data_IF_171554003161
#
_entry.id   IF_171554003161
#
_cell.length_a   1.000
_cell.length_b   1.000
_cell.length_c   1.000
_cell.angle_alpha   90.00
_cell.angle_beta   90.00
_cell.angle_gamma   90.00
#
_symmetry.space_group_name_H-M   'P 1'
#
loop_
_entity.id
_entity.type
_entity.pdbx_description
1 polymer ?
#
# COMPACT_ATOMS: atom_id res chain seq x y z
N UNK A 1 12.04 44.30 94.83
CA UNK A 1 11.37 43.58 95.60
C UNK A 1 10.48 42.38 94.80
N UNK A 2 10.35 41.43 95.17
CA UNK A 2 9.32 40.00 94.90
C UNK A 2 9.10 39.78 93.89
N UNK A 3 10.22 38.21 94.04
CA UNK A 3 10.22 37.12 93.75
C UNK A 3 8.49 36.50 94.14
N UNK A 4 8.45 35.04 93.45
CA UNK A 4 8.77 34.29 92.53
C UNK A 4 7.46 33.19 92.56
N UNK A 5 7.52 32.03 91.65
CA UNK A 5 7.34 30.97 91.74
C UNK A 5 7.12 29.87 90.95
N UNK A 6 8.39 28.60 90.98
CA UNK A 6 7.45 27.50 90.34
C UNK A 6 6.57 26.79 89.82
N UNK A 7 6.78 26.19 88.47
CA UNK A 7 6.15 24.96 88.90
C UNK A 7 6.66 23.94 87.16
N UNK A 8 7.23 22.96 87.45
CA UNK A 8 7.62 22.13 86.59
C UNK A 8 6.35 21.34 85.72
N UNK A 9 7.07 20.57 84.72
CA UNK A 9 6.63 19.35 83.93
C UNK A 9 5.98 19.12 82.91
N UNK A 10 6.41 18.44 82.23
CA UNK A 10 5.32 17.88 80.78
C UNK A 10 6.62 17.19 79.87
N UNK A 11 7.74 16.57 79.82
CA UNK A 11 8.00 15.79 78.53
C UNK A 11 6.96 15.08 78.29
N UNK A 12 6.44 15.34 76.89
CA UNK A 12 6.20 14.29 76.02
C UNK A 12 6.99 14.17 74.59
N UNK A 13 7.71 12.97 74.96
CA UNK A 13 8.03 12.95 73.58
C UNK A 13 6.85 12.20 72.50
N UNK A 14 6.87 13.06 71.37
CA UNK A 14 6.02 12.65 70.16
C UNK A 14 6.78 11.89 68.86
N UNK A 15 7.08 10.81 69.19
CA UNK A 15 7.34 10.29 67.96
C UNK A 15 6.70 10.10 66.82
N UNK A 16 7.67 11.35 65.99
CA UNK A 16 6.47 11.72 64.09
C UNK A 16 7.49 10.32 63.32
N UNK A 17 6.28 9.49 63.18
CA UNK A 17 6.65 8.61 62.45
C UNK A 17 6.36 9.03 61.58
N UNK A 18 6.95 9.25 60.42
CA UNK A 18 7.51 9.75 59.10
C UNK A 18 6.57 8.38 58.11
N UNK A 19 5.45 8.40 57.67
CA UNK A 19 5.28 7.33 56.86
C UNK A 19 5.72 8.17 55.63
N UNK A 20 6.77 7.23 55.16
CA UNK A 20 6.98 7.00 53.93
C UNK A 20 6.20 6.30 53.19
N UNK A 21 5.24 7.32 52.12
CA UNK A 21 4.51 7.07 51.16
C UNK A 21 5.22 6.52 50.10
N UNK A 22 5.21 5.61 49.84
CA UNK A 22 6.17 4.56 48.48
C UNK A 22 5.02 4.98 47.10
N UNK A 23 5.03 5.91 46.86
CA UNK A 23 4.68 5.96 45.53
C UNK A 23 4.66 5.05 44.83
N UNK A 24 3.39 3.69 45.20
CA UNK A 24 3.16 3.15 44.00
C UNK A 24 3.15 3.69 43.00
N UNK A 25 3.98 2.74 41.91
CA UNK A 25 3.02 3.36 40.25
C UNK A 25 2.50 2.42 39.75
N UNK A 26 1.27 3.10 39.64
CA UNK A 26 0.25 2.75 39.41
C UNK A 26 0.60 2.20 37.90
N UNK A 27 -0.12 1.29 37.76
CA UNK A 27 0.31 0.30 36.16
C UNK A 27 -0.40 0.82 35.34
N UNK A 28 0.86 1.50 34.51
CA UNK A 28 0.86 2.20 33.33
C UNK A 28 -0.15 1.55 32.70
N UNK A 29 -1.71 1.80 32.17
CA UNK A 29 -2.28 0.94 31.45
C UNK A 29 -1.49 1.17 30.04
N UNK A 30 -1.20 0.00 29.88
CA UNK A 30 -0.76 -0.09 27.98
C UNK A 30 -1.84 -0.39 27.71
N UNK A 31 -2.55 0.65 26.98
CA UNK A 31 -3.84 -0.02 25.91
C UNK A 31 -3.00 -1.62 25.10
N UNK A 32 -3.97 -1.94 25.64
CA UNK A 32 -3.97 -3.74 23.94
C UNK A 32 -4.07 -2.76 23.14
N UNK A 33 -3.07 -3.44 22.06
CA UNK A 33 -3.16 -2.84 21.03
C UNK A 33 -4.79 -3.56 20.26
N UNK A 34 -4.95 -2.58 19.29
CA UNK A 34 -6.28 -2.94 18.47
C UNK A 34 -5.67 -4.64 17.85
N UNK A 35 -7.28 -5.27 18.21
CA UNK A 35 -7.10 -6.68 17.47
C UNK A 35 -6.94 -6.61 15.95
N UNK A 36 -5.96 -6.99 15.30
CA UNK A 36 -6.27 -7.56 14.35
C UNK A 36 -7.62 -7.92 13.09
N UNK A 37 -7.63 -7.11 12.61
CA UNK A 37 -9.32 -7.56 11.66
C UNK A 37 -9.26 -8.83 11.44
N UNK A 38 -10.58 -9.77 11.84
CA UNK A 38 -10.56 -11.28 11.81
C UNK A 38 -10.91 -11.16 10.43
N UNK A 39 -10.17 -11.91 9.08
CA UNK A 39 -10.38 -12.56 8.48
C UNK A 39 -11.10 -13.91 8.22
N UNK A 40 -12.31 -13.17 8.37
CA UNK A 40 -13.68 -14.45 8.21
C UNK A 40 -13.39 -15.19 6.88
N UNK A 41 -13.17 -16.47 7.05
CA UNK A 41 -12.93 -17.60 5.80
C UNK A 41 -13.98 -18.06 5.22
N UNK A 42 -14.05 -16.85 4.44
CA UNK A 42 -14.28 -17.38 3.39
C UNK A 42 -13.25 -18.54 2.42
N UNK A 43 -13.77 -19.69 1.51
CA UNK A 43 -12.96 -19.95 0.31
C UNK A 43 -12.14 -19.38 -0.39
N UNK A 44 -10.78 -19.46 -0.50
CA UNK A 44 -10.22 -18.72 -1.47
C UNK A 44 -10.77 -18.28 -3.01
N UNK A 45 -10.85 -17.53 -3.01
CA UNK A 45 -11.55 -17.30 -5.18
C UNK A 45 -10.92 -18.20 -5.33
N UNK A 46 -10.94 -19.15 -6.32
CA UNK A 46 -10.32 -19.81 -7.19
C UNK A 46 -9.62 -19.25 -8.28
N UNK A 47 -8.72 -19.27 -8.78
CA UNK A 47 -7.89 -18.61 -9.57
C UNK A 47 -8.55 -18.59 -10.85
N UNK A 48 -8.92 -17.35 -11.31
CA UNK A 48 -9.97 -17.76 -12.71
C UNK A 48 -8.92 -17.28 -13.87
N UNK A 49 -8.46 -18.44 -14.10
CA UNK A 49 -7.20 -18.25 -15.54
C UNK A 49 -8.29 -17.21 -16.61
N UNK A 50 -7.95 -16.38 -16.58
CA UNK A 50 -8.73 -15.34 -18.00
C UNK A 50 -7.52 -15.07 -19.11
N UNK A 51 -7.35 -15.95 -20.41
CA UNK A 51 -6.40 -15.85 -21.96
C UNK A 51 -5.98 -14.33 -21.64
N UNK A 52 -7.18 -13.54 -21.12
CA UNK A 52 -6.75 -11.94 -22.39
C UNK A 52 -6.57 -11.07 -20.54
N UNK A 53 -6.56 -11.25 -19.22
CA UNK A 53 -6.20 -10.50 -17.99
C UNK A 53 -5.38 -9.45 -18.47
N UNK A 54 -4.18 -9.61 -18.95
CA UNK A 54 -3.49 -8.54 -19.39
C UNK A 54 -3.89 -7.71 -21.05
N UNK A 55 -4.62 -8.05 -21.35
CA UNK A 55 -5.54 -7.32 -22.65
C UNK A 55 -5.66 -6.29 -22.09
N UNK A 56 -5.49 -4.99 -22.59
CA UNK A 56 -6.12 -3.30 -22.56
C UNK A 56 -6.35 -3.17 -24.17
N UNK A 57 -6.94 -1.88 -24.08
CA UNK A 57 -7.42 -0.82 -25.32
C UNK A 57 -6.49 -0.28 -26.18
N UNK A 58 -6.10 -0.32 -27.24
CA UNK A 58 -5.30 0.04 -27.72
C UNK A 58 -5.42 1.96 -27.38
N UNK A 59 -4.22 2.14 -27.80
CA UNK A 59 -4.42 3.77 -27.48
C UNK A 59 -5.17 4.43 -28.77
N UNK A 60 -5.64 5.51 -28.91
CA UNK A 60 -6.54 6.51 -29.79
C UNK A 60 -5.23 6.35 -31.11
N UNK A 61 -5.23 5.74 -32.04
CA UNK A 61 -4.56 6.37 -33.45
C UNK A 61 -3.96 7.27 -33.46
N UNK A 62 -3.36 7.98 -34.69
CA UNK A 62 -2.39 8.74 -34.69
C UNK A 62 -2.21 9.94 -33.83
N UNK A 63 -3.07 9.92 -32.89
CA UNK A 63 -2.66 10.96 -31.71
C UNK A 63 -3.64 10.75 -30.78
N UNK A 64 -2.44 9.67 -29.73
CA UNK A 64 -3.11 9.47 -28.38
C UNK A 64 -3.27 9.55 -27.22
N UNK A 65 -2.97 11.31 -27.57
CA UNK A 65 -2.95 12.19 -26.47
C UNK A 65 -4.41 13.53 -26.57
N UNK A 66 -5.20 12.95 -27.85
CA UNK A 66 -6.34 13.84 -28.15
C UNK A 66 -6.93 14.06 -27.67
N UNK A 67 -7.64 15.12 -27.21
CA UNK A 67 -8.55 15.43 -26.14
C UNK A 67 -9.83 15.73 -26.62
N UNK A 68 -10.84 15.01 -27.11
CA UNK A 68 -12.01 15.49 -27.62
C UNK A 68 -12.85 16.02 -27.27
N UNK A 69 -13.47 16.82 -27.61
CA UNK A 69 -14.62 17.64 -26.79
C UNK A 69 -15.72 16.36 -26.52
N UNK A 70 -16.41 17.07 -25.19
CA UNK A 70 -17.27 15.45 -24.75
C UNK A 70 -16.42 14.39 -23.90
N UNK A 71 -14.96 14.14 -24.21
CA UNK A 71 -14.55 12.98 -23.74
C UNK A 71 -14.52 12.81 -22.34
N UNK A 72 -13.90 12.21 -21.71
CA UNK A 72 -13.72 11.65 -19.90
C UNK A 72 -12.14 13.00 -19.76
N UNK A 73 -11.61 13.19 -20.54
CA UNK A 73 -10.10 14.02 -20.43
C UNK A 73 -10.36 15.54 -20.53
N UNK A 74 -11.79 15.96 -21.45
CA UNK A 74 -12.00 16.83 -21.61
C UNK A 74 -12.94 17.32 -20.29
N UNK A 75 -13.37 16.59 -19.54
CA UNK A 75 -14.67 16.58 -18.36
C UNK A 75 -13.22 17.54 -17.31
N UNK A 76 -12.38 16.28 -16.97
CA UNK A 76 -11.30 16.01 -16.03
C UNK A 76 -10.60 17.71 -16.18
N UNK A 77 -10.36 18.04 -17.58
CA UNK A 77 -9.49 19.27 -18.08
C UNK A 77 -11.01 20.24 -17.62
N UNK A 78 -11.41 20.66 -17.52
CA UNK A 78 -12.57 21.88 -17.15
C UNK A 78 -13.22 21.39 -15.84
N UNK A 79 -13.08 20.48 -15.11
CA UNK A 79 -13.08 20.37 -13.16
C UNK A 79 -11.54 21.11 -13.27
N UNK A 80 -10.85 20.75 -13.89
CA UNK A 80 -8.95 21.61 -13.19
C UNK A 80 -8.20 21.15 -13.11
N UNK A 81 -8.43 19.71 -12.81
CA UNK A 81 -7.69 18.80 -11.82
C UNK A 81 -7.85 17.48 -12.07
N UNK A 82 -6.82 16.24 -12.25
CA UNK A 82 -7.03 14.62 -12.55
C UNK A 82 -7.03 14.34 -10.40
N UNK A 83 -8.28 13.56 -10.08
CA UNK A 83 -8.54 13.03 -8.78
C UNK A 83 -7.99 11.91 -9.16
N UNK A 84 -7.09 11.38 -8.18
CA UNK A 84 -6.06 10.31 -8.49
C UNK A 84 -6.34 9.52 -6.91
N UNK A 85 -6.77 7.78 -6.79
CA UNK A 85 -6.55 7.23 -5.56
C UNK A 85 -5.12 6.45 -5.44
N UNK A 86 -4.59 6.93 -4.37
CA UNK A 86 -3.20 6.80 -4.14
C UNK A 86 -3.45 6.04 -2.94
N UNK A 87 -2.09 5.04 -2.40
CA UNK A 87 -1.61 5.12 -1.04
C UNK A 87 -0.62 6.59 -0.89
N UNK A 88 -0.22 6.53 0.83
CA UNK A 88 0.27 7.26 1.70
C UNK A 88 1.09 6.82 2.33
N UNK A 89 1.25 5.41 2.24
CA UNK A 89 2.12 4.82 3.16
C UNK A 89 2.91 3.50 2.69
N UNK A 90 2.73 3.49 1.34
CA UNK A 90 3.32 1.94 0.67
C UNK A 90 4.73 3.11 -0.05
N UNK A 91 5.60 2.98 1.47
CA UNK A 91 7.08 3.27 1.14
C UNK A 91 7.30 3.01 -0.53
N UNK A 92 8.56 3.54 -1.41
CA UNK A 92 8.64 3.35 -2.62
C UNK A 92 7.60 3.62 -3.70
N UNK A 93 6.23 3.31 -3.85
CA UNK A 93 5.26 3.32 -4.93
C UNK A 93 4.03 4.73 -4.56
N UNK A 94 4.07 4.78 -3.12
CA UNK A 94 3.08 6.41 -3.05
C UNK A 94 2.98 6.33 -1.18
N UNK A 95 4.26 7.12 -0.74
CA UNK A 95 4.23 7.78 0.68
C UNK A 95 4.23 9.51 0.95
N UNK A 96 4.09 9.34 2.21
CA UNK A 96 4.10 10.57 2.04
C UNK A 96 6.05 11.01 3.05
N UNK A 97 5.99 12.05 2.28
CA UNK A 97 7.28 12.57 2.53
C UNK A 97 7.14 13.34 3.70
N UNK A 98 8.20 13.06 5.25
CA UNK A 98 8.12 13.37 6.55
C UNK A 98 8.65 14.75 6.63
N UNK A 99 9.54 15.29 5.48
CA UNK A 99 10.16 16.85 5.63
C UNK A 99 9.28 17.38 4.83
N UNK A 100 8.86 17.11 3.37
CA UNK A 100 8.07 17.81 2.83
C UNK A 100 6.45 17.74 2.50
N UNK A 101 6.05 16.92 3.93
CA UNK A 101 4.73 16.73 3.45
C UNK A 101 3.45 16.27 2.35
N UNK A 102 4.68 16.35 0.97
CA UNK A 102 4.11 15.39 -0.23
C UNK A 102 4.10 14.25 -0.29
N UNK A 103 3.10 13.90 -1.07
CA UNK A 103 2.59 11.96 -1.01
C UNK A 103 3.67 11.79 -2.53
N UNK A 104 4.62 11.02 -2.53
CA UNK A 104 5.36 10.46 -3.54
C UNK A 104 6.10 9.24 -4.16
N UNK A 105 6.18 8.83 -4.68
CA UNK A 105 6.74 7.18 -5.48
C UNK A 105 6.08 7.24 -6.28
N UNK A 106 6.67 5.58 -6.99
CA UNK A 106 6.71 5.16 -8.26
C UNK A 106 5.44 5.49 -8.88
N UNK A 107 4.42 4.99 -8.39
CA UNK A 107 2.62 5.19 -8.98
C UNK A 107 2.47 6.51 -9.07
N UNK A 108 2.76 7.40 -8.11
CA UNK A 108 2.73 9.01 -7.87
C UNK A 108 3.19 9.90 -9.23
N UNK A 109 4.13 9.17 -9.70
CA UNK A 109 4.70 9.56 -11.05
C UNK A 109 3.99 9.35 -12.23
N UNK A 110 3.03 8.26 -12.55
CA UNK A 110 2.18 8.01 -13.01
C UNK A 110 1.15 8.79 -13.38
N UNK A 111 0.85 9.24 -12.30
CA UNK A 111 -0.13 10.58 -11.88
C UNK A 111 0.08 11.82 -12.40
N UNK A 112 1.39 12.14 -11.77
CA UNK A 112 2.14 13.40 -12.67
C UNK A 112 1.99 13.39 -14.14
N UNK A 113 2.07 12.19 -14.83
CA UNK A 113 2.59 11.86 -15.97
C UNK A 113 1.14 12.36 -16.73
N UNK A 114 -0.07 11.37 -16.36
CA UNK A 114 -1.26 11.65 -17.00
C UNK A 114 -1.79 13.17 -16.59
N UNK A 115 -1.91 13.91 -15.83
CA UNK A 115 -2.68 14.88 -15.18
C UNK A 115 -1.44 16.24 -15.90
N UNK A 116 0.21 15.71 -16.20
CA UNK A 116 0.57 16.42 -17.68
C UNK A 116 0.21 16.22 -19.00
N UNK A 117 0.10 15.63 -19.64
CA UNK A 117 -1.13 14.98 -20.70
C UNK A 117 -2.05 15.16 -20.65
N UNK A 118 -2.74 15.63 -20.05
CA UNK A 118 -4.33 15.95 -19.77
C UNK A 118 -4.08 18.05 -19.51
N UNK A 119 -3.41 18.74 -18.84
CA UNK A 119 -2.95 19.83 -18.58
C UNK A 119 -1.87 20.73 -19.03
N UNK A 120 -1.29 19.77 -19.42
CA UNK A 120 0.21 20.36 -19.74
C UNK A 120 1.17 20.77 -18.41
N UNK A 121 0.24 20.67 -17.19
CA UNK A 121 0.62 21.03 -16.04
C UNK A 121 0.98 19.48 -15.17
N UNK A 122 1.90 18.60 -14.71
CA UNK A 122 2.06 17.74 -14.29
C UNK A 122 1.25 17.91 -12.49
N UNK A 123 1.31 19.21 -11.99
CA UNK A 123 1.04 19.45 -10.43
C UNK A 123 -0.70 19.34 -10.53
N UNK A 124 -1.25 19.46 -11.83
CA UNK A 124 -2.46 19.74 -11.74
C UNK A 124 -3.51 18.16 -11.36
N UNK A 125 -3.12 17.53 -9.96
CA UNK A 125 -3.84 16.96 -9.44
C UNK A 125 -4.38 17.04 -8.30
N UNK A 126 -5.18 16.17 -7.43
CA UNK A 126 -5.49 15.98 -6.49
C UNK A 126 -5.12 14.49 -5.60
N UNK A 127 -4.64 13.79 -4.76
CA UNK A 127 -4.66 12.52 -4.32
C UNK A 127 -5.91 12.45 -3.47
N UNK A 128 -6.43 11.29 -3.81
CA UNK A 128 -7.49 10.62 -2.65
C UNK A 128 -6.43 9.41 -1.79
N UNK A 129 -6.06 9.51 -0.83
CA UNK A 129 -5.52 8.09 -0.09
C UNK A 129 -6.52 7.12 0.59
N UNK A 130 -6.26 5.93 -0.36
CA UNK A 130 -7.69 5.06 0.19
C UNK A 130 -6.81 3.86 0.83
N UNK A 131 -7.34 3.01 0.80
CA UNK A 131 -6.89 1.47 1.27
C UNK A 131 -6.98 0.35 0.48
N UNK A 132 -6.35 -0.69 0.31
CA UNK A 132 -6.17 -1.43 -0.73
C UNK A 132 -8.19 -1.93 -0.99
N UNK A 133 -8.56 -2.10 -0.10
CA UNK A 133 -9.83 -2.80 -0.49
C UNK A 133 -11.18 -1.52 -0.89
N UNK A 134 -10.53 -0.43 -0.73
CA UNK A 134 -11.41 0.74 -1.38
C UNK A 134 -11.32 1.16 -2.48
N UNK A 135 -10.34 0.13 -3.77
CA UNK A 135 -9.71 0.50 -4.61
C UNK A 135 -10.79 0.47 -5.77
N UNK A 136 -11.84 -0.66 -5.84
CA UNK A 136 -12.67 -1.05 -6.40
C UNK A 136 -13.63 -0.06 -6.70
N UNK A 137 -14.41 0.31 -5.23
CA UNK A 137 -15.28 0.99 -4.90
C UNK A 137 -15.16 2.62 -5.29
N UNK A 138 -14.53 3.01 -5.21
CA UNK A 138 -14.07 4.27 -5.24
C UNK A 138 -13.93 4.47 -6.82
N UNK A 139 -13.33 3.86 -7.98
CA UNK A 139 -13.61 3.54 -9.14
C UNK A 139 -14.83 3.53 -9.59
N UNK A 140 -15.81 2.31 -8.94
CA UNK A 140 -17.09 2.10 -9.36
C UNK A 140 -18.07 3.26 -9.43
N UNK A 141 -17.95 4.08 -8.09
CA UNK A 141 -18.45 5.45 -7.88
C UNK A 141 -18.02 6.52 -8.21
N UNK A 142 -17.49 6.66 -9.29
CA UNK A 142 -16.65 7.66 -9.94
C UNK A 142 -16.18 8.69 -8.75
N UNK A 143 -15.74 8.19 -7.79
CA UNK A 143 -15.10 9.07 -6.55
C UNK A 143 -13.88 9.38 -7.00
N UNK A 144 -12.98 8.77 -8.26
CA UNK A 144 -11.15 8.67 -8.55
C UNK A 144 -11.72 8.72 -9.94
N UNK A 145 -10.60 9.69 -10.89
CA UNK A 145 -10.26 9.35 -12.07
C UNK A 145 -9.81 8.22 -12.69
N UNK A 146 -9.09 7.65 -11.83
CA UNK A 146 -8.09 6.69 -11.88
C UNK A 146 -7.50 6.17 -10.71
N UNK A 147 -6.79 5.27 -10.15
CA UNK A 147 -6.19 4.63 -9.14
C UNK A 147 -4.64 4.15 -9.38
N UNK A 148 -3.94 4.49 -8.92
CA UNK A 148 -2.54 4.41 -9.06
C UNK A 148 -1.78 3.40 -7.57
N UNK A 149 -2.42 2.33 -7.53
CA UNK A 149 -1.60 2.15 -5.94
C UNK A 149 -1.57 0.67 -6.00
N UNK A 150 -0.41 0.22 -6.64
CA UNK A 150 0.10 -1.12 -7.04
C UNK A 150 -1.04 -2.18 -6.86
N UNK A 151 -1.73 -2.25 -8.17
CA UNK A 151 -3.02 -2.57 -8.14
C UNK A 151 -3.08 -3.78 -9.31
N UNK A 152 -2.81 -5.17 -9.09
CA UNK A 152 -2.78 -6.05 -9.40
C UNK A 152 -4.09 -6.51 -10.39
N UNK A 153 -3.81 -6.17 -12.12
CA UNK A 153 -4.40 -6.97 -13.19
C UNK A 153 -5.14 -8.35 -12.75
N UNK A 154 -6.61 -8.27 -12.75
CA UNK A 154 -6.84 -9.85 -12.14
C UNK A 154 -8.10 -9.92 -12.75
N UNK A 155 -8.46 -10.85 -13.65
CA UNK A 155 -10.03 -11.60 -14.55
C UNK A 155 -11.16 -10.70 -13.54
N UNK A 156 -10.93 -10.91 -12.32
CA UNK A 156 -12.26 -10.78 -11.13
C UNK A 156 -12.37 -9.03 -11.37
N UNK A 157 -11.35 -8.08 -11.43
CA UNK A 157 -11.32 -6.95 -11.39
C UNK A 157 -11.49 -6.20 -11.97
N UNK A 158 -11.47 -6.77 -13.90
CA UNK A 158 -11.82 -6.68 -14.63
C UNK A 158 -13.32 -6.99 -14.85
N UNK A 159 -14.15 -7.57 -14.07
CA UNK A 159 -15.66 -7.62 -14.61
C UNK A 159 -16.28 -6.00 -13.57
N UNK A 160 -15.68 -5.37 -13.18
CA UNK A 160 -15.77 -4.16 -12.39
C UNK A 160 -15.66 -2.90 -12.45
N UNK A 161 -14.12 -3.24 -12.78
CA UNK A 161 -13.39 -1.75 -13.43
C UNK A 161 -12.98 -2.07 -14.81
N UNK A 162 -11.84 -1.15 -15.28
CA UNK A 162 -11.29 -1.34 -16.56
C UNK A 162 -9.41 -0.82 -16.05
N UNK A 163 -8.76 -1.45 -16.61
CA UNK A 163 -7.44 -1.07 -16.37
C UNK A 163 -6.55 -0.89 -18.08
N UNK A 164 -5.25 0.22 -17.43
CA UNK A 164 -4.34 0.45 -18.54
C UNK A 164 -3.94 -0.88 -18.44
N UNK A 165 -2.97 -0.70 -19.89
CA UNK A 165 -2.17 -2.18 -19.80
C UNK A 165 -1.05 -2.32 -18.78
N UNK A 166 -0.14 -2.99 -18.61
CA UNK A 166 1.06 -3.07 -17.34
C UNK A 166 1.67 -2.37 -17.64
N UNK A 167 1.78 -1.74 -16.30
CA UNK A 167 3.02 -0.92 -16.14
C UNK A 167 3.94 -1.29 -15.49
N UNK A 168 4.16 -2.37 -14.56
CA UNK A 168 5.02 -2.76 -13.75
C UNK A 168 4.73 -4.78 -13.41
N UNK A 169 5.55 -5.40 -13.65
CA UNK A 169 5.55 -6.84 -12.91
C UNK A 169 6.06 -6.99 -11.53
N UNK A 170 5.43 -6.85 -11.23
CA UNK A 170 5.99 -7.60 -9.44
C UNK A 170 5.55 -9.39 -9.08
N UNK A 171 6.36 -9.00 -8.27
CA UNK A 171 6.08 -11.05 -7.94
C UNK A 171 5.77 -10.88 -6.60
N UNK A 172 5.02 -12.02 -5.86
CA UNK A 172 4.46 -12.05 -4.66
C UNK A 172 5.61 -12.50 -4.04
N UNK A 173 5.97 -12.28 -2.56
CA UNK A 173 6.76 -13.18 -1.91
C UNK A 173 6.60 -13.14 -0.19
N UNK A 174 7.55 -13.26 0.39
CA UNK A 174 7.40 -13.20 1.72
C UNK A 174 8.51 -12.69 2.48
N UNK A 175 7.95 -11.69 3.60
CA UNK A 175 8.99 -11.27 4.56
C UNK A 175 8.88 -11.63 5.98
N UNK A 176 9.65 -11.83 6.60
CA UNK A 176 10.05 -12.33 8.30
C UNK A 176 10.78 -11.29 9.15
N UNK A 177 10.92 -11.80 10.07
CA UNK A 177 11.95 -11.21 10.92
C UNK A 177 13.55 -12.17 10.93
N UNK A 178 14.40 -11.60 10.81
CA UNK A 178 15.84 -11.96 10.75
C UNK A 178 16.01 -13.24 11.88
N UNK A 179 16.14 -13.78 11.06
CA UNK A 179 15.93 -15.56 11.79
C UNK A 179 15.30 -16.11 12.20
N UNK A 180 14.10 -15.87 11.71
CA UNK A 180 12.97 -16.48 11.54
C UNK A 180 13.08 -18.05 10.89
N UNK A 181 12.86 -18.98 11.28
CA UNK A 181 12.74 -20.64 10.55
C UNK A 181 11.39 -20.83 9.29
N UNK A 182 11.27 -19.70 9.07
CA UNK A 182 10.17 -19.88 7.83
C UNK A 182 10.92 -19.20 6.69
N UNK A 183 11.05 -20.20 5.50
CA UNK A 183 12.22 -19.98 4.16
C UNK A 183 11.40 -20.17 3.62
N UNK A 184 10.17 -20.33 3.03
CA UNK A 184 9.10 -20.14 1.62
C UNK A 184 7.90 -20.33 2.12
N UNK A 185 7.05 -20.68 1.23
CA UNK A 185 5.68 -20.81 1.02
C UNK A 185 5.40 -21.78 1.59
N UNK A 186 5.97 -22.93 1.76
CA UNK A 186 6.06 -24.45 1.69
C UNK A 186 5.97 -24.63 3.31
N UNK A 187 6.72 -23.48 4.54
CA UNK A 187 7.16 -23.02 5.88
C UNK A 187 5.94 -22.59 6.36
N UNK A 188 5.43 -21.80 6.02
CA UNK A 188 4.12 -21.14 6.66
C UNK A 188 2.79 -21.68 7.29
N UNK A 189 3.23 -23.13 7.50
CA UNK A 189 1.88 -24.12 8.03
C UNK A 189 2.30 -23.64 9.11
N UNK A 190 0.49 -23.53 10.23
CA UNK A 190 0.71 -22.61 11.68
C UNK A 190 1.34 -21.67 11.91
N UNK A 191 1.84 -20.90 11.00
CA UNK A 191 2.25 -19.74 10.83
C UNK A 191 1.05 -18.48 11.32
N UNK A 192 1.10 -16.98 11.83
CA UNK A 192 0.17 -16.00 11.60
C UNK A 192 0.55 -15.29 10.90
N UNK A 193 0.22 -15.21 9.48
CA UNK A 193 0.70 -14.40 8.08
C UNK A 193 -0.14 -13.28 7.67
N UNK A 194 0.29 -12.00 7.58
CA UNK A 194 0.31 -10.77 7.32
C UNK A 194 -0.28 -10.43 6.21
N UNK A 195 -1.56 -9.90 5.12
CA UNK A 195 -1.62 -9.37 4.25
C UNK A 195 -2.54 -8.68 4.09
N UNK A 196 -2.62 -7.33 3.38
CA UNK A 196 -4.06 -6.76 3.36
C UNK A 196 -5.25 -6.89 2.88
N UNK A 197 -6.28 -6.70 3.45
CA UNK A 197 -8.00 -7.25 2.75
C UNK A 197 -7.70 -6.62 1.51
N UNK A 198 -8.33 -7.21 0.51
CA UNK A 198 -9.04 -6.94 -0.98
C UNK A 198 -7.55 -6.98 -1.76
N UNK A 199 -6.82 -7.73 -1.51
CA UNK A 199 -5.39 -7.66 -2.27
C UNK A 199 -5.12 -9.10 -2.81
N UNK A 200 -4.33 -9.36 -4.13
CA UNK A 200 -4.10 -10.17 -4.62
C UNK A 200 -3.79 -11.41 -3.72
N UNK A 201 -2.61 -11.23 -2.71
CA UNK A 201 -1.84 -11.05 -1.59
C UNK A 201 -1.99 -12.00 -0.59
N UNK A 202 -3.76 -11.95 -0.01
CA UNK A 202 -4.50 -12.25 1.02
C UNK A 202 -5.26 -13.88 0.08
N UNK A 203 -5.86 -12.90 -1.16
CA UNK A 203 -5.97 -13.96 -1.73
C UNK A 203 -5.34 -15.52 -2.01
N UNK A 204 -4.06 -15.15 -2.59
CA UNK A 204 -3.13 -16.08 -2.90
C UNK A 204 -2.55 -16.86 -1.26
N UNK A 205 -2.32 -15.84 -0.60
CA UNK A 205 -2.01 -16.97 0.49
C UNK A 205 -3.49 -17.63 1.13
N UNK A 206 -4.81 -17.33 1.08
CA UNK A 206 -5.44 -18.57 1.45
C UNK A 206 -5.50 -19.48 0.10
N UNK A 207 -5.22 -19.45 -0.43
CA UNK A 207 -4.87 -20.17 -1.96
C UNK A 207 -4.16 -21.44 -1.61
N UNK A 208 -2.93 -21.06 -2.16
CA UNK A 208 -1.52 -21.52 -1.81
C UNK A 208 -0.89 -21.73 -0.45
N UNK A 209 -1.63 -21.16 0.55
CA UNK A 209 -0.64 -21.88 1.57
C UNK A 209 -1.68 -21.92 2.72
N UNK A 210 -3.10 -22.89 2.74
CA UNK A 210 -3.92 -22.89 3.56
C UNK A 210 -4.01 -23.62 4.72
N UNK A 211 -3.00 -24.20 4.95
CA UNK A 211 -2.38 -24.42 6.30
C UNK A 211 -1.75 -23.02 7.13
N UNK A 212 -1.43 -22.15 6.65
CA UNK A 212 -1.14 -20.54 7.74
C UNK A 212 -2.44 -20.09 8.21
N UNK A 213 -2.11 -19.25 9.33
CA UNK A 213 -2.75 -18.06 9.86
C UNK A 213 -3.26 -17.22 9.36
N UNK A 214 -4.26 -17.21 8.48
CA UNK A 214 -4.34 -15.57 8.08
C UNK A 214 -4.69 -14.54 8.53
N UNK A 215 -3.70 -13.35 8.78
CA UNK A 215 -4.30 -12.01 9.37
C UNK A 215 -4.37 -10.92 8.88
N UNK A 216 -5.73 -10.31 8.54
CA UNK A 216 -6.08 -8.90 7.87
C UNK A 216 -5.43 -8.01 8.45
N UNK A 217 -5.21 -6.59 7.53
CA UNK A 217 -4.58 -4.95 8.23
C UNK A 217 -5.56 -4.33 6.96
N UNK A 218 -5.27 -3.03 7.14
CA UNK A 218 -5.68 -2.22 5.97
C UNK A 218 -4.66 -2.01 4.64
N UNK A 219 -3.32 -2.03 5.26
CA UNK A 219 -2.36 -1.80 4.50
C UNK A 219 -1.57 -2.95 4.77
N UNK A 220 -0.18 -2.93 4.09
CA UNK A 220 1.10 -3.77 4.31
C UNK A 220 1.85 -2.83 5.65
N UNK A 221 1.89 -1.60 5.73
CA UNK A 221 2.31 -0.72 6.71
C UNK A 221 1.87 -1.29 8.05
N UNK A 222 0.76 -1.54 7.94
CA UNK A 222 -0.16 -2.26 9.15
C UNK A 222 -0.06 -3.51 9.55
N UNK A 223 0.35 -4.47 8.82
CA UNK A 223 0.78 -5.79 8.87
C UNK A 223 2.58 -5.51 9.19
N UNK A 224 3.08 -4.74 8.80
CA UNK A 224 4.65 -4.05 9.69
C UNK A 224 4.47 -3.89 11.01
N UNK A 225 3.64 -3.40 11.65
CA UNK A 225 3.15 -3.17 12.99
C UNK A 225 3.45 -3.90 13.74
N UNK A 226 1.99 -5.06 12.78
CA UNK A 226 1.75 -6.62 13.17
C UNK A 226 3.01 -6.96 13.69
N UNK A 227 3.89 -7.39 12.88
CA UNK A 227 5.07 -8.30 13.03
C UNK A 227 6.12 -7.61 13.75
N UNK A 228 6.21 -6.32 14.24
CA UNK A 228 6.94 -5.72 15.24
C UNK A 228 6.45 -6.08 16.23
N UNK A 229 5.28 -5.81 16.35
CA UNK A 229 4.59 -6.21 18.08
C UNK A 229 4.94 -8.29 18.00
N UNK A 230 4.99 -8.48 17.64
CA UNK A 230 5.01 -10.12 17.26
C UNK A 230 4.12 -10.93 17.09
N UNK A 231 2.42 -10.24 16.64
CA UNK A 231 0.99 -10.49 16.42
C UNK A 231 1.00 -11.46 15.28
N UNK A 232 1.99 -11.42 14.71
CA UNK A 232 2.44 -12.11 13.16
C UNK A 232 3.67 -12.63 12.72
N UNK A 233 3.82 -13.92 12.33
CA UNK A 233 5.33 -14.40 12.18
C UNK A 233 5.67 -14.12 10.84
N UNK A 234 5.22 -13.57 9.63
CA UNK A 234 5.22 -13.48 8.38
C UNK A 234 4.18 -12.21 7.89
N UNK A 235 4.57 -11.53 6.84
CA UNK A 235 3.72 -10.57 5.68
C UNK A 235 4.09 -11.09 4.02
N UNK A 236 3.30 -10.98 3.45
CA UNK A 236 3.15 -11.65 2.42
C UNK A 236 2.35 -10.48 1.59
N UNK A 237 3.18 -10.01 0.12
CA UNK A 237 2.54 -9.25 -0.74
C UNK A 237 4.00 -9.08 -1.59
N UNK A 238 3.90 -8.09 -2.45
CA UNK A 238 4.57 -8.00 -3.81
C UNK A 238 6.00 -7.48 -3.14
N UNK A 239 6.81 -8.06 -3.60
CA UNK A 239 8.16 -7.66 -4.07
C UNK A 239 8.70 -5.98 -3.37
N UNK A 240 8.02 -5.06 -4.70
CA UNK A 240 8.04 -3.92 -4.27
C UNK A 240 7.58 -3.11 -3.08
N UNK A 241 6.72 -3.84 -2.58
CA UNK A 241 6.03 -3.46 -1.47
C UNK A 241 6.93 -3.84 0.11
N UNK A 242 7.14 -5.34 0.42
CA UNK A 242 8.39 -6.07 0.94
C UNK A 242 9.62 -5.04 0.83
N UNK A 243 9.96 -5.17 -0.53
CA UNK A 243 11.36 -4.08 -0.23
C UNK A 243 11.19 -3.04 0.33
N UNK A 244 9.93 -2.04 0.22
CA UNK A 244 9.47 -0.82 0.84
C UNK A 244 9.46 -1.14 2.74
N UNK A 245 8.93 -2.03 3.21
CA UNK A 245 8.85 -2.26 4.61
C UNK A 245 10.38 -2.56 5.19
N UNK A 246 11.19 -3.29 4.52
CA UNK A 246 12.36 -4.30 4.45
C UNK A 246 13.11 -2.74 4.67
N UNK A 247 13.17 -1.80 4.13
CA UNK A 247 13.86 -0.79 3.86
C UNK A 247 13.65 0.09 5.26
N UNK A 248 12.37 0.34 6.27
CA UNK A 248 12.13 0.52 7.28
C UNK A 248 12.15 0.08 8.60
N UNK A 249 12.56 -0.90 7.99
CA UNK A 249 12.66 -1.90 9.17
C UNK A 249 14.15 -3.05 9.45
N UNK A 250 15.13 -2.92 9.58
CA UNK A 250 16.42 -3.15 10.28
C UNK A 250 16.25 -4.60 9.92
N UNK A 251 15.13 -5.13 10.79
CA UNK A 251 15.36 -6.53 11.69
C UNK A 251 14.32 -7.14 10.93
N UNK A 252 13.78 -6.95 9.54
CA UNK A 252 12.45 -7.48 8.61
C UNK A 252 13.70 -7.96 7.40
N UNK A 253 13.55 -9.08 6.64
CA UNK A 253 13.93 -9.30 5.42
C UNK A 253 12.97 -9.98 4.46
N UNK A 254 13.30 -9.59 3.39
CA UNK A 254 12.44 -10.07 2.16
C UNK A 254 12.88 -11.66 1.93
N UNK A 255 12.63 -12.95 2.31
CA UNK A 255 13.48 -14.21 2.10
C UNK A 255 13.76 -14.09 0.22
N UNK A 256 15.06 -14.61 0.61
CA UNK A 256 15.42 -14.64 -1.01
C UNK A 256 15.19 -15.99 -2.02
N UNK A 257 14.03 -16.19 -2.14
CA UNK A 257 13.09 -17.04 -3.10
C UNK A 257 12.32 -16.38 -4.36
N UNK A 258 12.42 -17.06 -5.55
CA UNK A 258 11.80 -16.82 -6.50
C UNK A 258 10.01 -16.16 -5.88
N UNK A 259 9.49 -15.17 -6.50
CA UNK A 259 8.33 -14.93 -6.41
C UNK A 259 7.27 -16.21 -6.67
N UNK A 260 6.29 -16.58 -5.75
CA UNK A 260 5.10 -17.70 -6.02
C UNK A 260 3.85 -17.30 -6.90
N UNK A 261 4.32 -16.08 -7.47
CA UNK A 261 3.15 -15.45 -8.45
C UNK A 261 3.23 -14.36 -8.79
N UNK A 262 2.88 -14.34 -10.13
CA UNK A 262 2.88 -12.81 -10.58
C UNK A 262 2.33 -12.01 -10.47
N UNK A 263 2.37 -10.70 -10.22
CA UNK A 263 1.70 -9.51 -9.88
C UNK A 263 1.33 -8.08 -11.02
N UNK A 264 1.05 -8.06 -11.74
CA UNK A 264 1.05 -7.63 -13.03
C UNK A 264 0.09 -6.00 -12.67
N UNK A 265 0.78 -5.18 -12.29
CA UNK A 265 0.39 -3.92 -12.24
C UNK A 265 -0.58 -2.86 -13.51
N UNK A 266 -1.42 -2.28 -13.13
CA UNK A 266 -2.47 -1.58 -13.99
C UNK A 266 -2.85 -0.38 -13.28
N UNK A 267 -3.06 0.60 -13.77
CA UNK A 267 -3.73 1.99 -13.57
C UNK A 267 -5.17 1.30 -13.91
N UNK A 268 -6.10 1.83 -12.36
CA UNK A 268 -7.48 1.39 -12.57
C UNK A 268 -8.60 2.64 -12.90
N UNK A 269 -9.34 2.14 -13.91
CA UNK A 269 -9.89 3.23 -14.55
C UNK A 269 -11.72 3.19 -14.84
N UNK A 270 -12.71 4.00 -14.31
CA UNK A 270 -13.87 3.28 -14.51
C UNK A 270 -14.48 2.62 -15.44
N UNK A 271 -15.24 1.58 -15.08
CA UNK A 271 -15.21 0.76 -16.55
C UNK A 271 -15.97 1.48 -17.73
N UNK A 272 -16.71 2.22 -17.56
CA UNK A 272 -17.57 2.80 -18.64
C UNK A 272 -16.50 3.79 -19.40
N UNK A 273 -15.40 4.46 -18.71
CA UNK A 273 -14.48 5.65 -18.96
C UNK A 273 -13.28 4.78 -20.00
N UNK A 274 -13.45 3.75 -21.09
CA UNK A 274 -12.69 3.46 -21.96
C UNK A 274 -11.76 4.56 -22.97
N UNK A 275 -12.62 5.21 -22.83
CA UNK A 275 -11.41 6.44 -23.57
C UNK A 275 -10.30 6.64 -22.64
N UNK A 276 -10.41 7.02 -21.44
CA UNK A 276 -9.72 7.30 -20.51
C UNK A 276 -8.59 6.28 -19.91
N UNK A 277 -9.26 4.84 -20.10
CA UNK A 277 -8.28 3.62 -20.49
C UNK A 277 -6.70 3.92 -21.37
N UNK A 278 -7.52 4.49 -22.86
CA UNK A 278 -7.14 4.86 -24.08
C UNK A 278 -5.83 5.48 -23.90
N UNK A 279 -6.24 6.84 -23.21
CA UNK A 279 -5.24 7.88 -23.11
C UNK A 279 -4.41 7.49 -22.13
N UNK A 280 -4.95 7.15 -21.15
CA UNK A 280 -3.88 6.37 -20.45
C UNK A 280 -2.44 5.82 -20.76
N UNK A 281 -3.15 4.93 -21.99
CA UNK A 281 -2.14 3.79 -22.77
C UNK A 281 -1.23 4.56 -23.39
N UNK A 282 -1.61 5.69 -23.96
CA UNK A 282 -0.65 6.77 -24.58
C UNK A 282 0.14 6.97 -23.98
N UNK A 283 -0.43 7.63 -22.98
CA UNK A 283 0.74 7.90 -21.93
C UNK A 283 1.39 7.25 -21.25
N UNK A 284 1.67 5.75 -21.32
CA UNK A 284 2.59 5.09 -20.39
C UNK A 284 3.41 4.54 -21.90
N UNK A 285 2.70 4.90 -22.79
CA UNK A 285 3.35 4.14 -24.48
C UNK A 285 4.61 5.45 -24.34
N UNK A 286 4.20 7.14 -23.97
CA UNK A 286 5.12 8.05 -23.96
C UNK A 286 6.44 7.90 -23.12
N UNK A 287 5.52 7.46 -22.16
CA UNK A 287 6.48 7.52 -20.95
C UNK A 287 8.00 5.87 -21.23
N UNK A 288 7.51 5.35 -21.85
CA UNK A 288 8.41 3.88 -22.62
C UNK A 288 9.35 4.87 -23.82
N UNK A 289 8.94 5.35 -24.22
CA UNK A 289 9.50 6.23 -25.59
C UNK A 289 10.77 7.22 -24.92
N UNK A 290 10.13 7.68 -24.22
CA UNK A 290 10.70 8.88 -23.61
C UNK A 290 11.66 8.99 -22.23
N UNK A 291 12.04 7.56 -22.20
CA UNK A 291 12.55 7.34 -21.02
C UNK A 291 12.39 7.89 -19.89
N UNK A 292 11.03 8.42 -19.51
CA UNK A 292 10.39 8.86 -18.38
C UNK A 292 10.21 7.73 -16.94
N UNK A 293 9.37 6.03 -17.31
CA UNK A 293 9.50 5.17 -17.00
C UNK A 293 11.11 4.90 -15.96
N UNK A 294 11.88 4.36 -16.86
CA UNK A 294 12.84 3.94 -16.42
C UNK A 294 13.75 4.66 -15.45
N UNK A 295 13.48 6.47 -15.22
CA UNK A 295 14.38 7.11 -14.96
C UNK A 295 12.99 7.20 -13.22
N UNK A 296 11.84 6.83 -13.46
CA UNK A 296 10.77 6.69 -12.52
C UNK A 296 11.84 5.15 -11.41
N UNK A 297 11.64 4.33 -12.41
CA UNK A 297 11.98 3.28 -11.92
C UNK A 297 13.59 3.18 -11.38
N UNK A 298 14.72 4.25 -11.96
CA UNK A 298 15.50 4.05 -11.68
C UNK A 298 15.47 5.01 -9.98
N UNK A 299 14.66 5.99 -9.96
CA UNK A 299 14.49 6.65 -8.85
C UNK A 299 14.06 6.07 -7.39
N UNK A 300 13.37 5.15 -7.58
CA UNK A 300 12.13 4.44 -6.26
C UNK A 300 12.65 3.16 -6.15
N UNK A 301 12.61 2.24 -7.13
CA UNK A 301 12.64 1.06 -7.00
C UNK A 301 14.36 0.29 -7.14
N UNK A 302 14.97 0.72 -7.86
CA UNK A 302 16.10 0.78 -8.58
C UNK A 302 17.14 0.05 -7.33
N UNK A 303 17.16 1.06 -6.22
CA UNK A 303 18.30 1.04 -5.51
C UNK A 303 17.96 -0.35 -3.95
N UNK A 304 16.28 -1.00 -4.21
CA UNK A 304 15.96 -1.66 -3.26
C UNK A 304 15.95 -3.49 -4.44
N UNK A 305 15.44 -3.23 -5.68
CA UNK A 305 15.37 -4.13 -6.48
C UNK A 305 16.15 -4.25 -7.41
N UNK A 306 17.29 -3.81 -7.53
CA UNK A 306 18.23 -3.78 -8.42
C UNK A 306 18.01 -3.09 -10.19
N UNK A 307 18.86 -3.79 -11.21
CA UNK A 307 18.37 -3.37 -12.04
C UNK A 307 16.79 -3.68 -13.01
N UNK A 308 16.13 -2.51 -13.77
CA UNK A 308 15.29 -3.06 -14.36
C UNK A 308 14.82 -3.96 -15.71
N UNK A 309 13.63 -4.96 -15.44
CA UNK A 309 13.67 -5.30 -16.63
C UNK A 309 13.04 -4.42 -17.93
N UNK A 310 13.07 -4.06 -17.69
CA UNK A 310 12.22 -2.37 -18.64
C UNK A 310 10.88 -2.58 -18.13
N UNK A 311 10.16 -1.49 -18.93
CA UNK A 311 8.55 -1.47 -18.55
C UNK A 311 8.19 -1.84 -19.60
N UNK A 312 7.28 -3.38 -19.11
CA UNK A 312 6.51 -4.53 -19.76
C UNK A 312 5.74 -3.85 -21.40
N UNK A 313 5.93 -5.11 -22.15
CA UNK A 313 4.97 -4.42 -23.17
C UNK A 313 3.95 -4.58 -23.37
N UNK A 314 2.85 -3.59 -23.62
CA UNK A 314 1.32 -3.44 -23.64
C UNK A 314 1.12 -4.50 -24.29
N UNK A 315 0.23 -5.14 -24.33
CA UNK A 315 -0.83 -6.36 -24.91
C UNK A 315 -2.20 -5.70 -25.08
N UNK A 316 -2.16 -5.20 -26.08
CA UNK A 316 -3.50 -4.56 -26.76
C UNK A 316 -4.30 -5.73 -27.29
N UNK A 317 -6.07 -5.48 -27.12
CA UNK A 317 -7.15 -7.00 -27.75
C UNK A 317 -8.40 -6.53 -27.34
N UNK A 318 -8.39 -5.72 -26.13
CA UNK A 318 -9.80 -5.53 -25.72
C UNK A 318 -10.59 -4.32 -26.76
N UNK A 319 -11.95 -5.03 -26.54
CA UNK A 319 -12.56 -3.98 -27.40
C UNK A 319 -13.65 -3.57 -26.53
N UNK A 320 -14.37 -2.53 -26.54
CA UNK A 320 -15.52 -1.91 -25.81
C UNK A 320 -16.85 -2.74 -26.01
#
# INVERSE_FOLDING_TARGET
MNRPVHRLAGVVAGLLLLGLGACGVDDTFVPSPPSAPEVTGGAAPAAQDCNDRLQSYAPNGSDPLAIPSGSTMSTIRQRGRLIAGVSADTFLLGARNPVTGAVEGFDIDFVKQIAKAIFGDETRYQLRVITAAQRLEVLQNHEVDVVARNMTITCDRWKSIAFSAEYYLAGQKILVRKGSDITGLDSLDGHRVCAPLGTSSMDNLLRLAPGAEPVGADNHTGCLVLLQEGQVDAITGDDTVLAGLASQDPYAVVLDEAAFTEEPYGIGVPADQVDMVRFVNGVLEGMRADGSWEASYARWLQPFLGTSSGQPQPQYGRTP
#
